data_IF_111155089190
#
_entry.id   IF_111155089190
#
_cell.length_a   1.000
_cell.length_b   1.000
_cell.length_c   1.000
_cell.angle_alpha   90.00
_cell.angle_beta   90.00
_cell.angle_gamma   90.00
#
_symmetry.space_group_name_H-M   'P 1'
#
loop_
_entity.id
_entity.type
_entity.pdbx_description
1 polymer ?
#
# COMPACT_ATOMS: atom_id res chain seq x y z
N UNK A 1 11.47 27.39 103.11
CA UNK A 1 10.95 27.82 102.24
C UNK A 1 11.38 27.57 100.75
N UNK A 2 10.84 26.16 100.09
CA UNK A 2 11.71 25.49 99.22
C UNK A 2 11.02 25.68 97.86
N UNK A 3 12.12 26.03 96.83
CA UNK A 3 12.20 26.42 95.34
C UNK A 3 12.34 24.93 94.54
N UNK A 4 11.35 24.61 93.75
CA UNK A 4 11.27 23.62 93.27
C UNK A 4 12.18 23.52 91.80
N UNK A 5 13.17 22.90 91.34
CA UNK A 5 13.34 22.57 90.17
C UNK A 5 12.69 22.48 88.64
N UNK A 6 12.25 23.41 87.57
CA UNK A 6 11.64 23.30 86.96
C UNK A 6 12.44 22.14 85.49
N UNK A 7 11.94 21.52 85.09
CA UNK A 7 12.29 20.98 84.52
C UNK A 7 12.43 20.98 82.77
N UNK A 8 13.31 20.49 82.18
CA UNK A 8 13.63 21.23 80.75
C UNK A 8 12.67 20.04 80.13
N UNK A 9 11.70 21.02 78.91
CA UNK A 9 10.73 20.29 78.06
C UNK A 9 11.41 19.77 77.28
N UNK A 10 10.94 18.13 76.95
CA UNK A 10 11.39 17.47 75.92
C UNK A 10 10.90 17.91 74.44
N UNK A 11 11.24 18.34 73.56
CA UNK A 11 11.25 18.37 72.24
C UNK A 11 12.36 17.83 71.16
N UNK A 12 11.96 16.38 70.83
CA UNK A 12 12.42 15.37 70.61
C UNK A 12 11.54 15.24 69.66
N UNK A 13 10.19 15.20 68.99
CA UNK A 13 9.32 14.08 68.33
C UNK A 13 9.71 14.79 66.52
N UNK A 14 10.03 16.34 66.38
CA UNK A 14 9.95 16.96 65.03
C UNK A 14 10.73 16.73 64.63
N UNK A 15 12.21 16.43 64.76
CA UNK A 15 13.47 16.21 64.11
C UNK A 15 13.09 14.64 63.76
N UNK A 16 12.44 13.74 64.02
CA UNK A 16 12.86 12.21 63.27
C UNK A 16 11.98 11.99 62.72
N UNK A 17 10.50 12.47 62.51
CA UNK A 17 9.63 12.57 61.67
C UNK A 17 10.32 12.94 60.25
N UNK A 18 10.97 14.26 60.31
CA UNK A 18 10.87 14.76 58.79
C UNK A 18 12.27 13.87 57.99
N UNK A 19 13.25 13.56 58.65
CA UNK A 19 14.11 12.46 58.36
C UNK A 19 13.42 11.33 58.00
N UNK A 20 12.53 10.61 58.68
CA UNK A 20 11.62 9.36 58.03
C UNK A 20 11.09 9.43 56.82
N UNK A 21 9.89 10.98 56.55
CA UNK A 21 9.40 11.70 55.88
C UNK A 21 10.50 11.37 54.49
N UNK A 22 11.52 12.24 54.60
CA UNK A 22 12.76 12.50 53.25
C UNK A 22 12.88 11.20 52.52
N UNK A 23 13.00 10.07 53.45
CA UNK A 23 13.35 8.46 53.46
C UNK A 23 12.26 7.78 52.87
N UNK A 24 11.30 8.03 53.13
CA UNK A 24 10.05 7.63 52.82
C UNK A 24 9.71 7.95 50.96
N UNK A 25 9.56 9.12 50.90
CA UNK A 25 9.64 10.13 49.77
C UNK A 25 10.88 9.40 48.75
N UNK A 26 12.30 9.46 49.41
CA UNK A 26 13.10 8.47 48.01
C UNK A 26 12.57 7.13 48.06
N UNK A 27 12.13 6.53 48.60
CA UNK A 27 11.81 4.92 48.64
C UNK A 27 10.95 5.13 47.33
N UNK A 28 9.53 5.44 47.73
CA UNK A 28 8.33 6.03 46.53
C UNK A 28 9.10 6.37 45.34
N UNK A 29 10.28 7.63 45.39
CA UNK A 29 10.31 8.27 44.14
C UNK A 29 11.73 6.84 43.13
N UNK A 30 12.25 6.43 43.88
CA UNK A 30 13.09 4.92 43.72
C UNK A 30 12.38 3.70 43.10
N UNK A 31 11.22 3.38 43.51
CA UNK A 31 9.83 2.53 43.58
C UNK A 31 9.23 2.87 41.75
N UNK A 32 8.90 4.16 41.62
CA UNK A 32 8.24 4.93 40.37
C UNK A 32 9.20 4.94 39.71
N UNK A 33 10.20 5.08 39.58
CA UNK A 33 11.90 4.95 38.75
C UNK A 33 11.65 3.69 38.07
N UNK A 34 11.63 2.56 39.05
CA UNK A 34 11.45 1.34 38.79
C UNK A 34 10.75 1.12 37.77
N UNK A 35 9.38 0.82 38.27
CA UNK A 35 8.52 0.57 37.54
C UNK A 35 8.25 1.43 36.31
N UNK A 36 8.73 2.29 36.11
CA UNK A 36 8.60 2.90 34.58
C UNK A 36 10.13 2.47 33.91
N UNK A 37 11.05 1.65 34.95
CA UNK A 37 12.36 0.53 34.05
C UNK A 37 11.61 -0.59 33.18
N UNK A 38 10.74 -0.93 33.62
CA UNK A 38 10.29 -1.86 33.90
C UNK A 38 9.12 -2.08 32.60
N UNK A 39 8.75 -1.22 32.00
CA UNK A 39 7.98 -0.80 30.84
C UNK A 39 8.29 -0.51 29.54
N UNK A 40 9.89 -0.67 29.61
CA UNK A 40 10.47 -0.79 28.36
C UNK A 40 10.92 -1.67 27.67
N UNK A 41 9.47 -2.90 27.07
CA UNK A 41 9.68 -3.64 26.55
C UNK A 41 10.19 -3.14 24.76
N UNK A 42 11.54 -3.54 24.90
CA UNK A 42 12.02 -3.71 23.82
C UNK A 42 11.26 -4.81 22.71
N UNK A 43 10.00 -4.24 22.48
CA UNK A 43 9.56 -5.33 20.96
C UNK A 43 10.87 -5.82 20.18
N UNK A 44 11.63 -6.45 20.22
CA UNK A 44 12.40 -7.12 19.37
C UNK A 44 11.29 -7.79 18.08
N UNK A 45 10.90 -7.14 16.94
CA UNK A 45 10.21 -7.68 16.19
C UNK A 45 10.67 -8.72 15.69
N UNK A 46 10.64 -9.88 16.02
CA UNK A 46 11.15 -11.13 14.73
C UNK A 46 10.51 -10.93 13.80
N UNK A 47 10.51 -10.29 12.91
CA UNK A 47 10.35 -10.73 11.11
C UNK A 47 11.42 -11.04 11.27
N UNK A 48 11.25 -12.72 10.99
CA UNK A 48 12.47 -13.66 10.07
C UNK A 48 12.47 -12.68 9.17
N UNK A 49 13.55 -13.19 8.65
CA UNK A 49 13.69 -12.97 7.02
C UNK A 49 12.59 -13.38 5.67
N UNK A 50 11.60 -12.24 5.51
CA UNK A 50 10.85 -12.67 5.01
C UNK A 50 10.94 -14.37 3.71
N UNK A 51 9.96 -14.99 3.56
CA UNK A 51 10.32 -16.39 3.05
C UNK A 51 10.46 -15.46 1.06
N UNK A 52 11.57 -15.74 0.47
CA UNK A 52 11.46 -14.95 -0.71
C UNK A 52 11.74 -16.18 -1.70
N UNK A 53 10.97 -16.25 -2.82
CA UNK A 53 10.51 -17.65 -3.70
C UNK A 53 11.02 -16.66 -5.47
N UNK A 54 11.63 -16.89 -6.07
CA UNK A 54 12.44 -16.50 -6.83
C UNK A 54 11.65 -17.50 -8.23
N UNK A 55 10.77 -16.89 -9.28
CA UNK A 55 10.76 -17.39 -10.30
C UNK A 55 11.65 -17.03 -11.67
N UNK A 56 12.08 -18.06 -12.76
CA UNK A 56 12.54 -18.15 -13.55
C UNK A 56 11.66 -17.82 -14.53
N UNK A 57 12.34 -17.34 -15.81
CA UNK A 57 11.64 -17.03 -16.78
C UNK A 57 11.18 -18.33 -17.38
N UNK A 58 11.74 -19.64 -17.19
CA UNK A 58 11.15 -20.63 -17.61
C UNK A 58 9.85 -21.17 -17.55
N UNK A 59 9.88 -20.65 -15.87
CA UNK A 59 8.59 -21.04 -15.11
C UNK A 59 7.38 -20.20 -14.86
N UNK A 60 7.52 -18.85 -15.78
CA UNK A 60 6.28 -18.12 -15.93
C UNK A 60 5.86 -17.52 -17.35
N UNK A 61 7.30 -18.38 -18.09
CA UNK A 61 7.26 -18.24 -19.71
C UNK A 61 6.54 -16.90 -20.42
N UNK A 62 7.34 -15.88 -19.51
CA UNK A 62 6.81 -14.52 -20.46
C UNK A 62 8.45 -13.31 -20.48
N UNK A 63 8.36 -11.87 -20.94
CA UNK A 63 9.29 -11.71 -20.88
C UNK A 63 9.83 -10.70 -19.60
N UNK A 64 10.95 -10.93 -19.43
CA UNK A 64 11.87 -10.66 -18.23
C UNK A 64 10.87 -9.41 -17.64
N UNK A 65 10.83 -8.20 -18.50
CA UNK A 65 10.14 -7.27 -17.91
C UNK A 65 8.74 -6.75 -17.50
N UNK A 66 8.52 -6.40 -16.12
CA UNK A 66 7.26 -5.95 -15.73
C UNK A 66 7.27 -4.73 -15.31
N UNK A 67 6.31 -4.45 -15.60
CA UNK A 67 5.92 -2.44 -15.31
C UNK A 67 5.38 -2.16 -14.16
N UNK A 68 4.36 -3.37 -13.43
CA UNK A 68 3.31 -3.12 -12.77
C UNK A 68 2.87 -4.29 -12.27
N UNK A 69 2.56 -4.17 -11.01
CA UNK A 69 1.87 -5.67 -10.22
C UNK A 69 0.53 -4.78 -9.33
N UNK A 70 -0.49 -5.83 -9.53
CA UNK A 70 -1.76 -5.75 -9.01
C UNK A 70 -1.77 -7.02 -7.93
N UNK A 71 -2.95 -6.91 -6.97
CA UNK A 71 -3.12 -8.14 -6.54
C UNK A 71 -5.31 -8.01 -6.62
N UNK A 72 -5.70 -8.62 -6.96
CA UNK A 72 -7.00 -8.96 -6.54
C UNK A 72 -7.49 -9.84 -5.28
N UNK A 73 -9.02 -9.18 -4.88
CA UNK A 73 -9.07 -9.93 -3.58
C UNK A 73 -9.15 -11.63 -3.03
N UNK A 74 -8.75 -11.98 -4.16
CA UNK A 74 -8.66 -13.87 -4.08
C UNK A 74 -7.06 -13.62 -3.75
N UNK A 75 -6.37 -12.74 -4.16
CA UNK A 75 -5.02 -13.04 -4.08
C UNK A 75 -4.43 -13.57 -5.27
N UNK A 76 -4.91 -13.38 -6.50
CA UNK A 76 -4.26 -13.40 -7.75
C UNK A 76 -3.54 -12.30 -8.06
N UNK A 77 -1.96 -12.85 -8.32
CA UNK A 77 -1.58 -11.51 -8.52
C UNK A 77 -1.40 -11.19 -10.10
N UNK A 78 -1.43 -10.05 -10.70
CA UNK A 78 -1.00 -9.50 -11.88
C UNK A 78 -0.05 -8.76 -12.12
N UNK A 79 0.63 -8.42 -13.44
CA UNK A 79 1.79 -8.29 -13.59
C UNK A 79 1.52 -7.58 -14.95
N UNK A 80 2.22 -6.50 -15.54
CA UNK A 80 1.85 -5.62 -16.73
C UNK A 80 3.25 -5.97 -17.50
N UNK A 81 3.38 -7.21 -18.38
CA UNK A 81 4.34 -7.82 -18.92
C UNK A 81 4.77 -7.32 -20.19
N UNK A 82 6.00 -6.80 -20.63
CA UNK A 82 5.81 -6.80 -21.77
C UNK A 82 5.10 -7.70 -23.14
N UNK A 83 4.67 -8.96 -22.87
CA UNK A 83 4.74 -10.16 -23.46
C UNK A 83 2.81 -10.36 -23.52
N UNK A 84 2.01 -9.37 -22.39
CA UNK A 84 1.12 -9.10 -22.15
C UNK A 84 0.55 -9.46 -20.65
N UNK A 85 -0.75 -9.28 -20.74
CA UNK A 85 -1.19 -9.60 -19.22
C UNK A 85 -0.41 -11.09 -18.31
N UNK A 86 0.18 -10.72 -16.96
CA UNK A 86 0.92 -11.98 -16.47
C UNK A 86 0.18 -12.47 -15.55
N UNK A 87 -0.32 -13.54 -14.96
CA UNK A 87 -1.54 -13.64 -13.75
C UNK A 87 -0.79 -14.86 -13.06
N UNK A 88 -0.76 -14.89 -11.73
CA UNK A 88 -0.29 -15.42 -10.87
C UNK A 88 -1.65 -16.32 -9.92
N UNK A 89 -1.54 -17.26 -9.55
CA UNK A 89 -2.53 -17.63 -8.84
C UNK A 89 -2.55 -18.48 -8.01
N UNK A 90 -1.10 -18.10 -7.12
CA UNK A 90 0.00 -19.29 -6.68
C UNK A 90 0.45 -20.30 -6.55
N UNK A 91 -0.15 -20.89 -7.55
CA UNK A 91 0.21 -21.88 -8.15
C UNK A 91 1.03 -22.24 -9.53
N UNK A 92 0.26 -21.68 -10.59
CA UNK A 92 0.12 -21.38 -12.38
C UNK A 92 0.00 -20.39 -12.69
N UNK A 93 0.68 -19.82 -13.68
CA UNK A 93 1.36 -18.83 -14.61
C UNK A 93 0.31 -18.81 -15.88
N UNK A 94 -0.71 -17.96 -15.90
CA UNK A 94 -1.11 -17.78 -17.51
C UNK A 94 -0.82 -16.26 -18.18
N UNK A 95 -0.44 -16.37 -19.12
CA UNK A 95 -0.10 -15.14 -19.73
C UNK A 95 -1.24 -14.65 -21.16
N UNK A 96 -1.68 -13.78 -20.81
CA UNK A 96 -3.14 -13.06 -21.79
C UNK A 96 -2.42 -12.06 -22.47
N UNK A 97 -2.92 -12.58 -23.76
CA UNK A 97 -2.40 -11.14 -24.49
C UNK A 97 -3.94 -10.47 -25.76
N UNK A 98 -3.90 -9.29 -25.41
CA UNK A 98 -5.20 -8.76 -25.54
C UNK A 98 -4.97 -7.51 -26.84
N UNK A 99 -3.59 -7.69 -27.14
CA UNK A 99 -3.41 -6.81 -28.65
C UNK A 99 -1.81 -6.66 -28.72
N UNK A 100 -1.94 -6.65 -30.40
CA UNK A 100 -1.02 -6.52 -31.02
C UNK A 100 -0.08 -5.07 -31.12
N UNK A 101 1.29 -5.04 -30.81
CA UNK A 101 1.79 -5.52 -29.67
C UNK A 101 1.10 -5.39 -28.30
N UNK A 102 1.66 -6.89 -27.85
CA UNK A 102 0.70 -7.07 -26.42
C UNK A 102 1.50 -6.51 -25.01
N UNK A 103 2.40 -5.54 -25.45
CA UNK A 103 3.21 -4.28 -24.83
C UNK A 103 2.07 -4.01 -22.97
N UNK A 104 1.97 -4.72 -22.12
CA UNK A 104 1.59 -4.30 -21.29
C UNK A 104 2.47 -2.93 -20.09
N UNK A 105 2.27 -1.57 -20.36
CA UNK A 105 2.93 -0.60 -19.75
C UNK A 105 2.18 -0.63 -18.15
N UNK A 106 1.15 -0.57 -17.48
CA UNK A 106 0.24 -0.12 -16.59
C UNK A 106 -0.96 -0.94 -16.25
N UNK A 107 -1.14 -0.91 -14.97
CA UNK A 107 -2.82 -2.22 -14.58
C UNK A 107 -2.50 -1.49 -13.16
N UNK A 108 -3.72 -1.86 -13.17
CA UNK A 108 -4.66 -1.25 -11.53
C UNK A 108 -5.66 -2.55 -11.66
N UNK A 109 -6.04 -3.02 -10.08
CA UNK A 109 -7.04 -3.44 -9.93
C UNK A 109 -7.60 -2.83 -8.77
N UNK A 110 -9.27 -3.00 -9.44
CA UNK A 110 -10.26 -2.01 -8.26
C UNK A 110 -10.93 -2.67 -6.98
N UNK A 111 -11.41 -2.34 -6.24
CA UNK A 111 -12.23 -2.65 -5.41
C UNK A 111 -13.62 -4.27 -5.82
N UNK A 112 -13.58 -3.67 -6.86
CA UNK A 112 -14.79 -5.05 -7.26
C UNK A 112 -13.83 -6.23 -8.12
N UNK A 113 -12.67 -5.95 -7.96
CA UNK A 113 -11.46 -7.40 -8.78
C UNK A 113 -11.50 -6.62 -10.16
N UNK A 114 -11.82 -5.65 -10.84
CA UNK A 114 -11.67 -5.39 -12.28
C UNK A 114 -10.09 -5.04 -12.21
N UNK A 115 -9.87 -5.57 -13.22
CA UNK A 115 -8.16 -5.20 -14.03
C UNK A 115 -7.89 -4.16 -14.99
N UNK A 116 -7.93 -3.13 -14.59
CA UNK A 116 -7.58 -2.06 -15.76
C UNK A 116 -6.08 -2.29 -16.31
N UNK A 117 -6.13 -2.50 -17.60
CA UNK A 117 -4.60 -2.60 -18.04
C UNK A 117 -4.03 -1.26 -19.71
N UNK A 118 -3.44 -0.89 -19.43
CA UNK A 118 -2.52 0.07 -20.21
C UNK A 118 -1.31 -0.80 -21.23
N UNK A 119 -1.92 -0.15 -22.54
CA UNK A 119 -0.60 -0.90 -23.49
C UNK A 119 -0.11 0.11 -24.16
N UNK A 120 0.84 -0.31 -25.07
CA UNK A 120 0.74 0.51 -26.49
C UNK A 120 -0.52 0.68 -27.79
N UNK A 121 -0.93 2.41 -27.23
CA UNK A 121 -1.62 2.14 -28.45
C UNK A 121 -3.08 1.57 -27.66
N UNK A 122 -3.71 0.92 -27.13
CA UNK A 122 -4.53 0.50 -26.56
C UNK A 122 -4.78 0.61 -24.79
N UNK A 123 -6.09 0.30 -24.42
CA UNK A 123 -6.36 0.39 -22.56
C UNK A 123 -8.17 0.27 -22.67
N UNK A 124 -7.89 -0.95 -21.49
CA UNK A 124 -9.80 -1.17 -21.45
C UNK A 124 -9.40 -2.29 -19.84
N UNK A 125 -10.64 -3.00 -19.90
CA UNK A 125 -10.80 -3.90 -18.50
C UNK A 125 -11.08 -5.34 -19.01
N UNK A 126 -10.27 -5.93 -17.98
CA UNK A 126 -10.08 -7.31 -18.07
C UNK A 126 -11.00 -7.80 -16.75
N UNK A 127 -12.34 -8.54 -17.07
CA UNK A 127 -13.20 -9.11 -15.92
C UNK A 127 -12.75 -10.78 -16.67
N UNK A 128 -13.22 -11.51 -15.58
CA UNK A 128 -13.72 -12.80 -15.84
C UNK A 128 -15.04 -13.21 -16.37
N UNK A 129 -15.47 -14.24 -16.88
CA UNK A 129 -16.56 -14.33 -18.03
C UNK A 129 -16.99 -15.86 -16.99
N UNK A 130 -18.13 -16.02 -17.29
CA UNK A 130 -19.07 -16.72 -16.79
C UNK A 130 -18.52 -18.36 -16.38
N UNK A 131 -17.38 -18.37 -17.18
CA UNK A 131 -16.81 -19.40 -17.02
C UNK A 131 -15.27 -19.56 -16.06
N UNK A 132 -14.79 -18.13 -16.07
CA UNK A 132 -13.77 -17.95 -15.16
C UNK A 132 -12.66 -17.34 -15.95
N UNK A 133 -12.62 -17.02 -17.40
CA UNK A 133 -11.99 -17.07 -18.44
C UNK A 133 -11.79 -15.52 -17.98
N UNK A 134 -10.64 -14.56 -18.32
CA UNK A 134 -10.50 -13.37 -18.34
C UNK A 134 -10.63 -13.18 -20.33
N UNK A 135 -11.56 -12.06 -19.53
CA UNK A 135 -12.15 -11.11 -21.28
C UNK A 135 -11.66 -9.99 -21.17
N UNK A 136 -11.18 -9.55 -22.02
CA UNK A 136 -10.91 -7.80 -22.42
C UNK A 136 -11.55 -7.39 -22.98
N UNK A 137 -12.18 -5.95 -22.55
CA UNK A 137 -12.78 -5.07 -23.30
C UNK A 137 -12.19 -3.81 -23.26
N UNK A 138 -11.71 -3.55 -24.69
CA UNK A 138 -11.19 -2.04 -25.09
C UNK A 138 -11.72 -0.93 -25.09
N UNK A 139 -11.30 -0.18 -24.10
CA UNK A 139 -12.22 1.36 -24.37
C UNK A 139 -11.53 2.07 -24.81
N UNK A 140 -10.09 1.64 -25.51
CA UNK A 140 -9.89 2.99 -26.91
C UNK A 140 -10.86 3.00 -28.08
N UNK A 141 -11.76 1.92 -28.28
CA UNK A 141 -12.84 2.26 -29.02
C UNK A 141 -13.94 3.21 -29.17
N UNK A 142 -14.11 3.67 -28.05
CA UNK A 142 -14.63 4.81 -26.97
C UNK A 142 -14.52 6.38 -27.49
N UNK A 143 -12.90 6.33 -28.01
CA UNK A 143 -12.53 7.16 -28.09
C UNK A 143 -12.83 8.03 -29.59
N UNK A 144 -12.42 9.74 -30.04
CA UNK A 144 -12.88 10.27 -31.04
C UNK A 144 -11.70 9.32 -32.26
N UNK A 145 -11.99 9.68 -33.53
CA UNK A 145 -11.26 9.18 -34.44
C UNK A 145 -9.85 9.85 -34.86
N UNK A 146 -10.18 10.81 -34.32
CA UNK A 146 -9.31 12.07 -34.50
C UNK A 146 -7.81 11.85 -33.33
N UNK A 147 -8.47 10.52 -32.50
CA UNK A 147 -6.86 10.18 -31.65
C UNK A 147 -6.52 8.88 -32.13
N UNK A 148 -5.60 8.75 -33.48
CA UNK A 148 -4.63 7.97 -34.05
C UNK A 148 -4.14 7.34 -33.52
N UNK A 149 -3.18 7.77 -32.76
CA UNK A 149 -1.52 7.77 -31.47
C UNK A 149 -1.86 8.31 -30.19
N UNK A 150 -2.51 7.33 -29.73
CA UNK A 150 -1.86 7.83 -28.35
C UNK A 150 -0.77 7.34 -26.86
N UNK A 151 0.18 6.69 -28.26
CA UNK A 151 1.30 5.85 -27.39
C UNK A 151 0.72 4.81 -26.17
N UNK A 152 2.14 5.06 -25.78
CA UNK A 152 1.80 4.30 -24.01
C UNK A 152 0.56 4.45 -22.96
N UNK A 153 0.36 3.91 -22.64
CA UNK A 153 -0.77 4.20 -21.22
C UNK A 153 0.29 4.04 -19.97
N UNK A 154 0.81 4.86 -19.40
CA UNK A 154 2.05 4.88 -18.54
C UNK A 154 1.16 4.76 -16.86
N UNK A 155 -0.19 5.18 -16.39
CA UNK A 155 -0.78 5.33 -14.91
C UNK A 155 -1.87 4.95 -15.76
N UNK A 156 -2.45 3.85 -14.65
CA UNK A 156 -4.53 4.10 -14.39
C UNK A 156 -4.40 4.11 -12.86
N UNK A 157 -5.60 4.70 -12.89
CA UNK A 157 -6.54 4.99 -11.47
C UNK A 157 -7.67 4.39 -11.40
N UNK A 158 -8.02 3.59 -10.66
CA UNK A 158 -9.15 3.18 -10.64
C UNK A 158 -9.58 4.18 -9.23
N UNK A 159 -11.08 4.84 -9.42
CA UNK A 159 -11.55 5.48 -8.05
C UNK A 159 -13.62 5.02 -7.53
N UNK A 160 -13.88 5.68 -7.04
CA UNK A 160 -15.14 4.73 -6.69
C UNK A 160 -16.04 5.24 -8.23
N UNK A 161 -16.00 6.23 -8.73
CA UNK A 161 -16.52 7.07 -9.81
C UNK A 161 -16.12 6.35 -11.16
N UNK A 162 -15.01 5.78 -11.18
CA UNK A 162 -14.46 5.84 -12.59
C UNK A 162 -12.84 5.49 -12.82
N UNK A 163 -12.56 5.56 -14.03
CA UNK A 163 -10.98 5.10 -14.08
C UNK A 163 -10.34 5.88 -14.85
N UNK A 164 -9.22 6.40 -14.41
CA UNK A 164 -8.31 7.56 -15.51
C UNK A 164 -7.39 6.63 -15.88
N UNK A 165 -7.19 6.69 -17.32
CA UNK A 165 -6.03 6.19 -18.02
C UNK A 165 -4.95 7.09 -18.64
N UNK A 166 -3.82 7.18 -18.36
CA UNK A 166 -3.13 8.52 -18.30
C UNK A 166 -1.31 8.20 -19.60
N UNK A 167 -1.54 8.68 -20.66
CA UNK A 167 -0.19 8.82 -21.54
C UNK A 167 0.36 10.26 -21.23
N UNK A 168 1.14 10.20 -22.12
CA UNK A 168 2.21 11.63 -22.05
C UNK A 168 1.55 12.97 -22.53
N UNK A 169 0.06 12.88 -23.23
CA UNK A 169 -0.25 13.91 -24.47
C UNK A 169 -1.74 13.51 -23.07
N UNK A 170 -2.44 13.06 -23.06
CA UNK A 170 -3.60 12.82 -22.93
C UNK A 170 -4.05 12.13 -21.39
N UNK A 171 -4.96 12.80 -20.55
CA UNK A 171 -5.59 11.86 -19.51
C UNK A 171 -6.79 11.36 -19.76
N UNK A 172 -7.56 10.34 -20.28
CA UNK A 172 -8.98 9.59 -20.28
C UNK A 172 -9.46 9.35 -19.36
N UNK A 173 -10.88 10.05 -18.77
CA UNK A 173 -11.89 9.44 -17.76
C UNK A 173 -12.89 8.67 -18.07
N UNK A 174 -12.83 7.37 -18.02
CA UNK A 174 -14.21 6.56 -18.66
C UNK A 174 -15.27 5.78 -17.19
N UNK A 175 -15.80 5.64 -16.80
CA UNK A 175 -16.89 5.21 -15.89
C UNK A 175 -16.53 3.74 -16.10
N UNK A 176 -17.20 2.81 -14.63
CA UNK A 176 -16.92 2.00 -14.76
C UNK A 176 -17.69 0.71 -15.65
N UNK A 177 -18.57 0.88 -16.99
CA UNK A 177 -18.84 0.64 -18.07
C UNK A 177 -18.39 0.91 -19.03
N UNK A 178 -17.23 1.34 -19.05
CA UNK A 178 -16.30 2.08 -20.10
C UNK A 178 -17.01 2.92 -21.13
N UNK A 179 -17.68 3.99 -20.77
CA UNK A 179 -18.78 5.07 -21.24
C UNK A 179 -16.86 6.52 -21.13
N UNK A 180 -16.55 7.02 -22.15
CA UNK A 180 -15.86 8.03 -21.98
C UNK A 180 -16.45 9.72 -20.95
N UNK A 181 -16.11 9.55 -20.56
CA UNK A 181 -16.63 10.63 -19.57
C UNK A 181 -15.81 12.12 -20.07
N UNK A 182 -14.36 12.12 -19.98
CA UNK A 182 -13.65 13.14 -20.46
C UNK A 182 -12.11 13.09 -20.68
N UNK A 183 -12.00 13.56 -21.49
CA UNK A 183 -10.32 13.81 -21.97
C UNK A 183 -9.86 15.54 -21.44
N UNK A 184 -8.57 15.06 -21.19
CA UNK A 184 -7.51 15.92 -20.57
C UNK A 184 -6.60 15.97 -21.82
N UNK A 185 -6.02 17.26 -22.16
CA UNK A 185 -5.16 17.58 -22.82
C UNK A 185 -4.09 18.37 -22.10
N UNK A 186 -2.66 18.82 -22.62
CA UNK A 186 -1.65 19.20 -22.16
C UNK A 186 -0.95 19.63 -23.26
N UNK A 187 -0.64 20.91 -23.15
CA UNK A 187 0.25 21.32 -24.39
C UNK A 187 1.87 21.17 -23.79
N UNK A 188 2.03 20.69 -23.15
CA UNK A 188 3.20 20.31 -22.43
C UNK A 188 2.75 18.45 -22.41
N UNK A 189 3.83 17.35 -22.63
CA UNK A 189 3.62 16.34 -21.77
C UNK A 189 3.38 16.11 -20.11
N UNK A 190 2.67 15.37 -20.01
CA UNK A 190 2.20 14.91 -19.07
C UNK A 190 3.89 14.22 -17.51
N UNK A 191 3.95 14.72 -16.61
CA UNK A 191 4.79 13.33 -15.77
C UNK A 191 4.09 12.39 -14.92
N UNK A 192 5.06 11.45 -15.10
CA UNK A 192 4.68 10.86 -14.66
C UNK A 192 5.86 10.24 -12.92
#
# INVERSE_FOLDING_TARGET
MDELPQQPGFSLSKISIFGCMKNILRIILIVTALMNAAGGRAQIKSIGVPAIQNFSRNVYRASTQNWAVGQDNRGFMYFANNDGLLEYDGTSWNLYQFAEPALTRSLTVDKNGVIYVGMFNEFGAVKPDASGKLCYTSFRRSLPDSLVDISDVWRIHATGDGVFFQTYSYVFYFDAEGRLLRIFSSPGNFRF
#
